data_IF_789048792996
#
_entry.id   IF_789048792996
#
_cell.length_a   1.000
_cell.length_b   1.000
_cell.length_c   1.000
_cell.angle_alpha   90.00
_cell.angle_beta   90.00
_cell.angle_gamma   90.00
#
_symmetry.space_group_name_H-M   'P 1'
#
loop_
_entity.id
_entity.type
_entity.pdbx_description
1 polymer ?
#
# COMPACT_ATOMS: atom_id res chain seq x y z
N UNK A 1 -9.88 -20.95 16.09
CA UNK A 1 -11.39 -20.72 15.50
C UNK A 1 -10.59 -19.86 14.49
N UNK A 2 -11.61 -20.45 12.74
CA UNK A 2 -11.14 -20.41 11.78
C UNK A 2 -12.42 -19.44 11.29
N UNK A 3 -11.67 -18.03 10.93
CA UNK A 3 -12.50 -16.90 10.40
C UNK A 3 -12.70 -17.35 8.94
N UNK A 4 -13.93 -17.80 8.54
CA UNK A 4 -14.52 -18.24 7.20
C UNK A 4 -13.82 -16.86 5.85
N UNK A 5 -12.95 -17.57 5.43
CA UNK A 5 -13.05 -15.70 4.29
C UNK A 5 -14.48 -15.77 3.59
N UNK A 6 -14.47 -14.37 3.80
CA UNK A 6 -16.26 -13.87 3.13
C UNK A 6 -15.42 -13.11 1.54
N UNK A 7 -15.38 -14.13 0.67
CA UNK A 7 -14.52 -13.64 -0.62
C UNK A 7 -15.58 -13.20 -1.44
N UNK A 8 -15.99 -12.14 -2.23
CA UNK A 8 -17.01 -12.66 -3.20
C UNK A 8 -18.57 -11.59 -2.54
N UNK A 9 -18.98 -11.01 -1.80
CA UNK A 9 -20.29 -10.20 -1.77
C UNK A 9 -19.32 -8.63 -2.11
N UNK A 10 -19.92 -8.58 -3.54
CA UNK A 10 -20.23 -6.83 -3.96
C UNK A 10 -20.48 -5.66 -3.06
N UNK A 11 -21.37 -6.30 -1.84
CA UNK A 11 -21.46 -5.04 -0.79
C UNK A 11 -20.69 -5.16 0.34
N UNK A 12 -19.43 -5.49 0.08
CA UNK A 12 -18.60 -5.53 1.43
C UNK A 12 -17.91 -3.97 1.19
N UNK A 13 -17.95 -3.78 2.37
CA UNK A 13 -17.52 -2.00 2.29
C UNK A 13 -15.95 -2.15 1.94
N UNK A 14 -15.03 -3.44 1.90
CA UNK A 14 -13.92 -3.04 1.45
C UNK A 14 -13.32 -3.67 -0.29
N UNK A 15 -14.67 -3.35 -0.92
CA UNK A 15 -14.23 -3.46 -2.35
C UNK A 15 -13.54 -2.59 -3.11
N UNK A 16 -13.85 -1.70 -2.40
CA UNK A 16 -13.66 -0.16 -3.19
C UNK A 16 -11.79 -0.04 -2.84
N UNK A 17 -11.35 -0.04 -1.76
CA UNK A 17 -9.92 -0.52 -1.25
C UNK A 17 -9.21 -1.91 -2.26
N UNK A 18 -10.21 -2.57 -2.15
CA UNK A 18 -9.63 -3.86 -3.16
C UNK A 18 -9.10 -3.55 -4.86
N UNK A 19 -10.02 -2.83 -4.84
CA UNK A 19 -9.85 -1.99 -6.64
C UNK A 19 -8.84 -1.36 -6.47
N UNK A 20 -8.72 -0.10 -5.36
CA UNK A 20 -8.07 0.98 -5.52
C UNK A 20 -6.65 0.46 -4.95
N UNK A 21 -5.96 -0.44 -4.38
CA UNK A 21 -4.76 -0.68 -4.01
C UNK A 21 -4.06 -1.56 -5.59
N UNK A 22 -4.97 -2.13 -6.06
CA UNK A 22 -4.39 -3.04 -7.31
C UNK A 22 -4.01 -2.03 -8.51
N UNK A 23 -4.59 -0.73 -8.22
CA UNK A 23 -3.69 0.75 -9.16
C UNK A 23 -2.05 0.29 -8.96
N UNK A 24 -1.50 0.34 -7.93
CA UNK A 24 0.10 -0.08 -7.32
C UNK A 24 0.35 -1.22 -7.99
N UNK A 25 1.67 -0.97 -8.81
CA UNK A 25 2.02 -2.29 -9.18
C UNK A 25 2.75 -3.28 -8.72
N UNK A 26 2.48 -4.45 -8.68
CA UNK A 26 2.81 -5.81 -8.56
C UNK A 26 1.68 -5.81 -7.10
N UNK A 27 0.51 -4.95 -6.66
CA UNK A 27 -0.37 -5.52 -5.96
C UNK A 27 -1.55 -5.58 -6.91
N UNK A 28 -1.81 -7.02 -6.47
CA UNK A 28 -2.46 -7.50 -7.68
C UNK A 28 -3.91 -8.11 -6.42
N UNK A 29 -5.26 -8.92 -7.37
CA UNK A 29 -5.64 -8.61 -6.52
C UNK A 29 -5.69 -9.85 -4.55
N UNK A 30 -4.30 -10.81 -5.07
CA UNK A 30 -4.07 -11.60 -3.53
C UNK A 30 -3.42 -10.52 -2.64
N UNK A 31 -2.73 -9.75 -3.20
CA UNK A 31 -2.00 -8.71 -2.70
C UNK A 31 -2.71 -7.77 -2.05
N UNK A 32 -3.76 -7.66 -2.52
CA UNK A 32 -5.09 -6.23 -2.08
C UNK A 32 -5.99 -7.15 -1.03
N UNK A 33 -6.34 -8.31 -1.24
CA UNK A 33 -6.89 -9.03 -0.70
C UNK A 33 -6.40 -8.84 0.99
N UNK A 34 -4.82 -9.85 0.91
CA UNK A 34 -4.12 -9.80 2.22
C UNK A 34 -4.04 -8.55 3.14
N UNK A 35 -3.88 -7.57 1.95
CA UNK A 35 -3.86 -6.55 3.27
C UNK A 35 -4.40 -5.61 3.39
N UNK A 36 -6.35 -5.83 3.05
CA UNK A 36 -7.16 -5.64 3.53
C UNK A 36 -7.82 -6.51 4.11
N UNK A 37 -7.86 -8.35 4.35
CA UNK A 37 -8.20 -8.88 5.47
C UNK A 37 -7.22 -8.49 6.65
N UNK A 38 -5.45 -8.06 6.39
CA UNK A 38 -5.77 -7.82 8.21
C UNK A 38 -5.67 -6.27 8.33
N UNK A 39 -5.76 -5.14 7.91
CA UNK A 39 -5.66 -4.36 8.10
C UNK A 39 -6.88 -3.27 8.41
N UNK A 40 -8.44 -4.19 7.48
CA UNK A 40 -9.48 -3.47 6.99
C UNK A 40 -9.59 -2.38 6.30
N UNK A 41 -10.31 -1.26 6.87
CA UNK A 41 -10.56 -0.13 6.30
C UNK A 41 -9.27 0.93 6.06
N UNK A 42 -8.16 0.55 6.56
CA UNK A 42 -7.12 1.78 7.49
C UNK A 42 -7.81 2.50 8.44
N UNK A 43 -8.77 2.90 9.18
CA UNK A 43 -9.79 3.34 10.19
C UNK A 43 -8.24 3.63 11.20
N UNK A 44 -8.03 2.91 12.05
CA UNK A 44 -7.28 2.71 13.06
C UNK A 44 -5.73 3.11 13.05
N UNK A 45 -5.47 3.45 11.55
CA UNK A 45 -4.05 3.38 11.10
C UNK A 45 -4.41 5.01 10.85
N UNK A 46 -4.11 6.03 11.91
CA UNK A 46 -4.17 7.42 11.66
C UNK A 46 -3.25 8.23 10.63
N UNK A 47 -1.81 7.40 10.80
CA UNK A 47 -0.80 7.69 10.05
C UNK A 47 0.40 6.72 9.32
N UNK A 48 1.01 7.18 8.38
CA UNK A 48 1.78 6.16 7.08
C UNK A 48 2.63 4.97 8.31
N UNK A 49 3.17 5.86 8.80
CA UNK A 49 4.04 4.89 10.33
C UNK A 49 3.43 4.01 11.19
N UNK A 50 1.81 4.14 11.17
CA UNK A 50 0.90 2.96 11.91
C UNK A 50 1.05 1.39 11.16
N UNK A 51 0.77 2.10 9.38
CA UNK A 51 0.69 0.77 8.86
C UNK A 51 2.67 0.24 8.72
N UNK A 52 3.25 0.97 8.51
CA UNK A 52 4.76 0.52 8.61
C UNK A 52 5.13 -0.13 9.69
N UNK A 53 4.66 0.07 11.10
CA UNK A 53 4.96 -0.64 12.17
C UNK A 53 4.21 -1.88 12.44
N UNK A 54 2.88 -1.94 12.22
CA UNK A 54 1.75 -3.15 12.09
C UNK A 54 2.51 -4.35 10.67
N UNK A 55 3.13 -3.87 9.91
CA UNK A 55 3.84 -4.45 9.07
C UNK A 55 5.20 -4.86 9.89
N UNK A 56 5.65 -4.59 10.58
CA UNK A 56 7.08 -4.54 11.10
C UNK A 56 8.07 -3.94 9.95
N UNK A 57 8.26 -3.13 9.24
CA UNK A 57 9.10 -2.81 8.30
C UNK A 57 9.72 -1.52 8.85
N UNK A 58 9.76 -0.92 9.76
CA UNK A 58 9.93 -0.24 10.70
C UNK A 58 11.85 -0.56 10.75
N UNK A 59 13.03 0.16 10.65
CA UNK A 59 14.12 -0.51 11.21
C UNK A 59 14.08 -0.10 12.96
N UNK A 60 14.93 -1.33 13.07
CA UNK A 60 15.11 -1.22 14.77
C UNK A 60 15.82 -0.15 14.84
N UNK A 61 15.85 1.01 16.03
CA UNK A 61 16.65 1.66 16.26
C UNK A 61 17.97 1.10 17.56
N UNK A 62 19.04 0.91 16.96
CA UNK A 62 20.35 0.38 17.65
C UNK A 62 21.14 1.99 18.26
N UNK A 63 20.73 2.91 18.88
CA UNK A 63 21.29 3.88 19.23
C UNK A 63 21.38 4.09 20.41
N UNK A 64 23.12 3.33 20.80
CA UNK A 64 24.05 3.86 22.54
C UNK A 64 24.82 5.05 22.11
N UNK A 65 23.93 5.91 23.10
CA UNK A 65 24.90 7.42 22.81
C UNK A 65 24.39 7.82 20.86
N UNK A 66 25.87 9.32 20.83
CA UNK A 66 25.49 9.97 20.24
C UNK A 66 25.93 9.61 18.63
N UNK A 67 25.87 8.10 18.71
CA UNK A 67 25.24 7.55 17.51
C UNK A 67 24.83 6.79 17.12
N UNK A 68 23.45 7.05 16.15
CA UNK A 68 22.50 6.43 15.82
C UNK A 68 22.89 5.49 14.68
N UNK A 69 22.52 4.55 15.07
CA UNK A 69 22.39 3.08 14.10
C UNK A 69 21.66 2.66 13.79
N UNK A 70 20.57 2.68 12.55
CA UNK A 70 19.47 2.36 12.08
C UNK A 70 19.95 0.68 11.91
N UNK A 71 19.42 -0.22 12.75
CA UNK A 71 19.22 -1.67 12.45
C UNK A 71 18.90 -2.50 11.22
N UNK A 72 17.93 -3.80 11.71
CA UNK A 72 17.69 -4.17 10.35
C UNK A 72 16.17 -3.78 10.31
N UNK A 73 15.05 -4.31 10.16
CA UNK A 73 13.54 -4.07 10.09
C UNK A 73 13.29 -4.72 11.69
N UNK A 74 12.25 -4.22 11.77
CA UNK A 74 12.02 -5.05 13.84
C UNK A 74 11.51 -6.23 13.56
N UNK A 75 10.39 -6.29 11.92
CA UNK A 75 10.33 -8.12 11.60
C UNK A 75 8.89 -8.15 13.21
N UNK A 76 7.89 -7.27 13.92
CA UNK A 76 7.34 -7.01 14.72
C UNK A 76 6.35 -6.76 13.69
N UNK A 77 4.62 -7.60 14.18
CA UNK A 77 3.98 -7.06 12.97
C UNK A 77 3.36 -8.83 12.13
N UNK A 78 2.41 -8.04 11.54
CA UNK A 78 1.70 -9.23 10.64
C UNK A 78 3.34 -9.95 9.04
N UNK A 79 3.32 -10.60 9.55
CA UNK A 79 4.25 -11.53 8.47
C UNK A 79 3.79 -11.34 6.98
N UNK A 80 2.16 -12.30 6.90
CA UNK A 80 1.64 -12.18 5.94
C UNK A 80 1.88 -10.86 4.88
N UNK A 81 1.50 -9.60 5.50
CA UNK A 81 1.51 -8.41 4.91
C UNK A 81 3.07 -7.92 4.35
N UNK A 82 3.71 -8.36 5.43
CA UNK A 82 5.38 -8.18 5.09
C UNK A 82 6.22 -8.75 3.86
N UNK A 83 5.87 -10.07 3.82
CA UNK A 83 5.73 -10.96 2.65
C UNK A 83 5.41 -10.47 1.79
N UNK A 84 4.18 -10.14 1.48
CA UNK A 84 3.44 -9.59 0.03
C UNK A 84 3.61 -8.62 -0.17
N UNK A 85 4.24 -7.45 0.38
CA UNK A 85 4.69 -6.05 -0.01
C UNK A 85 5.88 -6.15 0.02
N UNK A 86 7.14 -6.63 0.56
CA UNK A 86 8.82 -6.88 -0.16
C UNK A 86 8.76 -7.51 -1.07
N UNK A 87 7.70 -8.62 -1.55
CA UNK A 87 7.63 -9.08 -3.02
C UNK A 87 7.11 -8.20 -3.97
N UNK A 88 6.47 -7.11 -3.62
CA UNK A 88 5.85 -6.20 -4.32
C UNK A 88 7.04 -5.48 -4.44
N UNK A 89 7.58 -4.75 -3.63
CA UNK A 89 8.64 -3.92 -3.29
C UNK A 89 9.63 -4.75 -4.78
N UNK A 90 10.04 -5.89 -4.55
CA UNK A 90 11.19 -6.24 -5.54
C UNK A 90 10.95 -6.03 -7.06
N UNK A 91 9.52 -5.80 -7.39
CA UNK A 91 8.95 -4.96 -8.67
C UNK A 91 9.79 -3.79 -9.30
N UNK A 92 10.16 -2.86 -8.32
CA UNK A 92 10.50 -1.16 -8.62
C UNK A 92 11.65 -1.56 -9.25
N UNK A 93 12.71 -2.62 -9.14
CA UNK A 93 13.76 -2.80 -10.02
C UNK A 93 13.54 -2.31 -11.33
N UNK A 94 12.45 -2.86 -12.23
CA UNK A 94 12.28 -2.22 -13.37
C UNK A 94 11.33 -0.77 -13.61
N UNK A 95 12.11 -0.42 -14.97
CA UNK A 95 11.99 1.24 -14.99
C UNK A 95 10.03 1.01 -14.86
N UNK A 96 9.77 2.76 -14.14
CA UNK A 96 8.50 3.10 -14.36
C UNK A 96 7.88 2.94 -16.05
N UNK A 97 6.54 2.64 -16.22
CA UNK A 97 5.80 2.22 -17.33
C UNK A 97 4.15 2.66 -16.92
N UNK A 98 4.05 3.67 -17.63
CA UNK A 98 1.85 3.50 -18.13
C UNK A 98 1.36 2.63 -18.45
N UNK A 99 2.15 1.61 -19.23
CA UNK A 99 1.46 1.00 -19.94
C UNK A 99 1.61 -0.34 -19.33
N UNK A 100 1.88 -0.32 -17.83
CA UNK A 100 2.12 -2.03 -17.33
C UNK A 100 0.56 -2.30 -17.25
N UNK A 101 0.58 -3.55 -16.23
CA UNK A 101 -0.58 -4.34 -15.36
C UNK A 101 -1.27 -3.57 -14.79
N UNK A 102 -0.60 -2.73 -13.68
CA UNK A 102 -1.30 -1.74 -12.90
C UNK A 102 -2.35 -0.51 -13.64
N UNK A 103 -1.86 -0.48 -14.74
CA UNK A 103 -2.60 0.61 -15.88
C UNK A 103 -3.98 0.32 -16.33
N UNK A 104 -3.79 -1.33 -16.55
CA UNK A 104 -4.64 -1.75 -16.81
C UNK A 104 -5.75 -2.26 -16.14
N UNK A 105 -5.89 -2.61 -14.39
CA UNK A 105 -6.57 -2.96 -13.57
C UNK A 105 -7.01 -1.58 -13.03
N UNK A 106 -6.69 -0.61 -13.27
CA UNK A 106 -6.84 0.65 -12.90
C UNK A 106 -7.82 0.80 -13.87
N UNK A 107 -8.49 0.14 -14.93
CA UNK A 107 -9.84 0.40 -15.71
C UNK A 107 -11.09 -0.16 -14.91
N UNK A 108 -10.41 -1.44 -14.16
CA UNK A 108 -12.18 -1.77 -13.13
C UNK A 108 -12.23 -0.97 -11.88
N UNK A 109 -11.35 0.30 -11.59
CA UNK A 109 -12.31 1.40 -10.89
C UNK A 109 -13.17 2.52 -11.54
N UNK A 110 -14.17 2.74 -10.41
CA UNK A 110 -15.12 4.06 -11.07
C UNK A 110 -14.18 4.94 -11.74
N UNK A 111 -14.96 5.16 -13.19
CA UNK A 111 -14.16 6.51 -14.19
C UNK A 111 -13.88 7.70 -13.53
N UNK A 112 -14.50 8.10 -12.76
CA UNK A 112 -14.10 9.61 -11.24
C UNK A 112 -12.87 9.01 -10.87
N UNK A 113 -12.37 7.74 -10.34
CA UNK A 113 -11.13 7.44 -9.62
C UNK A 113 -9.94 7.34 -10.22
N UNK A 114 -10.00 6.66 -11.90
CA UNK A 114 -8.93 6.72 -12.56
C UNK A 114 -8.12 7.17 -12.75
N UNK A 115 -8.36 8.76 -12.65
CA UNK A 115 -7.04 9.85 -12.89
C UNK A 115 -6.42 9.86 -11.69
N UNK A 116 -7.11 9.92 -10.58
CA UNK A 116 -6.36 9.77 -9.24
C UNK A 116 -5.47 8.87 -9.23
N UNK A 117 -5.86 7.58 -9.65
CA UNK A 117 -4.94 6.56 -9.24
C UNK A 117 -4.01 6.33 -9.88
N UNK A 118 -4.12 6.82 -10.97
CA UNK A 118 -2.98 6.64 -12.49
C UNK A 118 -1.70 7.58 -11.63
N UNK A 119 -2.13 8.63 -11.31
CA UNK A 119 -1.33 9.82 -10.66
C UNK A 119 -0.27 8.92 -9.60
N UNK A 120 -1.09 8.62 -8.68
CA UNK A 120 -0.44 8.01 -7.67
C UNK A 120 0.56 7.08 -7.78
N UNK A 121 -0.42 5.70 -8.90
CA UNK A 121 0.44 4.88 -9.03
C UNK A 121 1.86 5.36 -9.98
N UNK A 122 1.77 6.32 -10.71
CA UNK A 122 2.76 6.82 -11.50
C UNK A 122 4.13 7.54 -10.89
N UNK A 123 3.58 8.23 -9.48
CA UNK A 123 4.53 9.25 -8.87
C UNK A 123 5.23 7.78 -7.77
N UNK A 124 4.16 6.83 -7.68
CA UNK A 124 5.29 5.58 -6.95
C UNK A 124 5.71 4.79 -7.63
N UNK A 125 5.79 4.60 -8.90
CA UNK A 125 6.57 4.10 -9.53
C UNK A 125 8.22 4.83 -9.95
N UNK A 126 7.86 6.17 -10.16
CA UNK A 126 9.52 6.90 -10.55
C UNK A 126 9.96 7.13 -8.97
N UNK A 127 9.48 7.42 -7.78
CA UNK A 127 9.39 7.21 -6.56
C UNK A 127 10.39 6.33 -6.05
N UNK A 128 9.65 5.01 -6.13
CA UNK A 128 10.68 3.61 -5.78
C UNK A 128 11.48 3.20 -6.27
N UNK A 129 11.23 3.24 -7.82
CA UNK A 129 12.65 2.76 -8.51
C UNK A 129 13.85 3.66 -8.45
N UNK A 130 13.38 4.96 -8.07
CA UNK A 130 15.06 5.82 -8.14
C UNK A 130 15.31 5.51 -6.50
N UNK A 131 14.96 5.22 -5.75
CA UNK A 131 14.82 5.06 -4.02
C UNK A 131 15.51 3.70 -4.06
N UNK A 132 15.11 2.38 -5.14
CA UNK A 132 15.64 1.55 -5.10
C UNK A 132 17.08 1.39 -5.87
N UNK A 133 16.86 1.83 -6.52
CA UNK A 133 18.90 1.81 -7.54
C UNK A 133 19.51 2.80 -6.78
N UNK A 134 19.32 3.96 -5.73
CA UNK A 134 20.32 4.73 -5.07
C UNK A 134 20.49 3.82 -4.10
N UNK A 135 19.73 3.12 -3.14
CA UNK A 135 19.55 2.02 -1.88
C UNK A 135 20.65 1.14 -2.43
N UNK A 136 20.24 0.08 -3.58
CA UNK A 136 20.77 -1.04 -4.12
C UNK A 136 22.49 -0.47 -4.42
N UNK A 137 22.69 0.14 -4.81
CA UNK A 137 24.55 0.78 -4.97
C UNK A 137 24.79 1.36 -3.80
N UNK A 138 24.10 1.62 -2.78
CA UNK A 138 24.87 2.21 -1.38
C UNK A 138 24.75 0.84 -0.27
N UNK A 139 23.67 0.38 -0.21
CA UNK A 139 23.66 -0.34 0.81
C UNK A 139 23.38 -2.09 0.75
N UNK A 140 23.61 -2.23 -0.59
CA UNK A 140 23.08 -3.91 -1.26
C UNK A 140 21.47 -3.50 -1.45
N UNK A 141 21.36 -4.92 -2.24
CA UNK A 141 19.44 -5.20 -2.34
C UNK A 141 18.60 -5.57 -1.53
N UNK A 142 19.12 -6.34 -0.61
CA UNK A 142 18.28 -6.55 0.40
C UNK A 142 17.72 -5.50 2.30
N UNK A 143 18.59 -4.46 2.32
CA UNK A 143 18.27 -3.00 2.73
C UNK A 143 17.29 -2.30 1.67
N UNK A 144 17.63 -2.00 0.96
CA UNK A 144 17.07 -1.24 -0.66
C UNK A 144 15.63 -1.41 -0.75
N UNK A 145 15.36 -3.05 -0.99
CA UNK A 145 14.05 -3.43 -0.53
C UNK A 145 12.94 -3.67 0.38
N UNK A 146 13.58 -3.74 1.43
CA UNK A 146 12.77 -3.37 2.62
C UNK A 146 12.63 -1.91 2.82
N UNK A 147 13.58 -1.02 2.85
CA UNK A 147 13.46 0.54 2.26
C UNK A 147 11.85 1.18 1.15
N UNK A 148 11.88 0.32 0.37
CA UNK A 148 11.07 0.46 -0.61
C UNK A 148 9.72 -0.43 -0.38
N UNK A 149 9.20 -1.39 0.49
CA UNK A 149 8.37 -2.24 1.44
C UNK A 149 7.75 -0.98 2.15
N UNK A 150 8.45 -0.27 2.90
CA UNK A 150 8.62 0.49 3.92
C UNK A 150 7.65 1.83 3.37
N UNK A 151 8.31 2.58 2.70
CA UNK A 151 7.48 3.41 2.01
C UNK A 151 6.09 3.02 0.81
N UNK A 152 6.26 1.96 0.41
CA UNK A 152 4.73 1.30 -0.21
C UNK A 152 3.67 1.09 0.70
N UNK A 153 4.16 0.88 2.24
CA UNK A 153 3.31 1.12 2.93
C UNK A 153 2.28 2.82 2.94
N UNK A 154 3.16 4.00 3.03
CA UNK A 154 2.88 5.06 2.83
C UNK A 154 1.58 5.08 2.05
N UNK A 155 2.14 4.76 0.21
CA UNK A 155 1.38 4.79 -0.91
C UNK A 155 -0.02 3.82 -0.64
N UNK A 156 -0.50 2.51 0.33
CA UNK A 156 -1.35 2.43 0.63
C UNK A 156 -2.14 3.10 1.66
N UNK A 157 -1.61 3.34 2.48
CA UNK A 157 -1.97 4.42 3.45
C UNK A 157 -2.98 5.83 2.82
N UNK A 158 -2.07 6.29 1.66
CA UNK A 158 -2.86 7.45 0.77
C UNK A 158 -3.98 7.16 0.09
N UNK A 159 -3.99 6.08 0.03
CA UNK A 159 -4.83 5.29 -1.30
C UNK A 159 -6.18 5.01 -0.25
N UNK A 160 -5.77 4.68 0.93
CA UNK A 160 -6.90 4.17 1.91
C UNK A 160 -7.58 5.62 2.59
N UNK A 161 -6.96 6.46 2.39
CA UNK A 161 -7.49 7.54 3.09
C UNK A 161 -7.84 8.64 2.25
N UNK A 162 -7.50 8.18 0.79
CA UNK A 162 -8.32 8.82 0.37
C UNK A 162 -9.45 8.44 -0.53
N UNK A 163 -9.72 6.86 -0.75
CA UNK A 163 -10.66 6.09 -1.35
C UNK A 163 -12.09 6.62 0.21
N UNK A 164 -11.51 6.21 1.36
CA UNK A 164 -12.44 6.83 2.42
C UNK A 164 -13.22 8.24 2.45
N UNK A 165 -12.32 9.31 1.76
CA UNK A 165 -13.05 10.82 1.34
C UNK A 165 -13.63 10.08 0.29
N UNK A 166 -13.67 9.85 -0.68
CA UNK A 166 -14.64 9.65 -1.86
C UNK A 166 -15.89 8.71 -1.52
N UNK A 167 -15.71 7.58 -0.66
CA UNK A 167 -17.28 6.71 -0.21
C UNK A 167 -17.95 7.83 0.58
N UNK A 168 -17.14 8.02 1.40
CA UNK A 168 -17.75 9.46 2.75
C UNK A 168 -18.98 10.54 1.29
N UNK A 169 -18.27 11.10 0.86
CA UNK A 169 -19.09 11.91 -0.11
C UNK A 169 -20.58 11.59 -0.92
N UNK A 170 -19.89 10.37 -1.36
CA UNK A 170 -20.69 9.48 -2.23
C UNK A 170 -22.11 9.29 -1.51
N UNK A 171 -21.83 8.59 -0.19
CA UNK A 171 -22.72 8.07 0.93
C UNK A 171 -23.68 10.24 1.16
N UNK A 172 -22.94 10.41 1.26
CA UNK A 172 -23.86 12.44 1.46
C UNK A 172 -24.57 12.45 0.28
N UNK A 173 -24.19 12.69 -0.81
CA UNK A 173 -25.06 12.93 -2.04
C UNK A 173 -26.15 11.96 -2.18
N UNK A 174 -26.29 10.87 -1.76
CA UNK A 174 -27.14 9.52 -1.72
C UNK A 174 -28.12 10.13 -1.05
N UNK A 175 -27.83 10.73 -0.01
CA UNK A 175 -29.13 10.75 1.17
C UNK A 175 -29.90 12.14 1.17
N UNK A 176 -31.16 11.78 0.64
CA UNK A 176 -32.01 13.44 -0.07
C UNK A 176 -32.34 13.92 1.72
N UNK A 177 -32.13 15.12 1.16
CA UNK A 177 -32.26 16.30 2.07
C UNK A 177 -33.99 16.14 2.35
N UNK A 178 -34.25 15.39 3.31
CA UNK A 178 -35.62 15.40 3.95
C UNK A 178 -35.94 16.79 4.24
N UNK A 179 -36.93 17.56 3.76
CA UNK A 179 -37.38 18.51 4.00
C UNK A 179 -38.60 18.50 4.80
#
# INVERSE_FOLDING_TARGET
MRTRHQSGDPASPHVPLLIAFQALRRINGVTAATVVAEFGDFTPLSHPRAVMSSVGVVPTDASSGPNQRRGPITKTGNAHVRRVLIEAAHSYRYQPSRRGRSAQRVGAAPAAWRSALKTIDWRAQQRLHARLRRLTAKRGRAPAVAAVARELCGYLWEIAVWVRAQTASEKEECTPRSS
#
